data_IF_284957226856
#
_entry.id   IF_284957226856
#
_cell.length_a   1.000
_cell.length_b   1.000
_cell.length_c   1.000
_cell.angle_alpha   90.00
_cell.angle_beta   90.00
_cell.angle_gamma   90.00
#
_symmetry.space_group_name_H-M   'P 1'
#
loop_
_entity.id
_entity.type
_entity.pdbx_description
1 polymer ?
#
# COMPACT_ATOMS: atom_id res chain seq x y z
N UNK A 1 0.62 0.14 -27.73
CA UNK A 1 1.33 -0.98 -27.21
C UNK A 1 0.95 -1.01 -25.52
N UNK A 2 -0.40 -1.82 -24.90
CA UNK A 2 -0.67 -2.22 -23.50
C UNK A 2 0.82 -1.89 -23.15
N UNK A 3 1.57 -1.84 -21.61
CA UNK A 3 2.20 -1.43 -21.28
C UNK A 3 2.05 -3.17 -20.09
N UNK A 4 3.62 -3.93 -20.59
CA UNK A 4 3.51 -5.57 -20.02
C UNK A 4 2.68 -5.68 -18.71
N UNK A 5 1.85 -6.32 -18.16
CA UNK A 5 1.68 -6.74 -16.69
C UNK A 5 2.45 -6.75 -15.49
N UNK A 6 3.33 -6.52 -15.86
CA UNK A 6 4.33 -6.36 -14.60
C UNK A 6 3.68 -5.82 -13.70
N UNK A 7 2.74 -5.32 -13.43
CA UNK A 7 1.78 -4.25 -13.24
C UNK A 7 2.04 -4.57 -10.84
N UNK A 8 2.00 -5.96 -10.55
CA UNK A 8 2.62 -6.17 -9.21
C UNK A 8 3.86 -5.94 -8.41
N UNK A 9 5.50 -5.88 -9.37
CA UNK A 9 6.54 -5.85 -8.77
C UNK A 9 6.94 -4.40 -8.57
N UNK A 10 6.47 -3.64 -7.31
CA UNK A 10 6.69 -2.33 -6.77
C UNK A 10 8.69 -2.48 -6.46
N UNK A 11 9.27 -2.10 -7.19
CA UNK A 11 10.52 -1.90 -6.78
C UNK A 11 10.49 -1.57 -5.18
N UNK A 12 9.76 -1.03 -4.54
CA UNK A 12 9.79 -0.67 -2.93
C UNK A 12 9.70 -1.77 -2.48
N UNK A 13 8.42 -2.88 -2.59
CA UNK A 13 8.52 -4.03 -2.03
C UNK A 13 9.76 -4.67 -2.21
N UNK A 14 10.59 -4.78 -3.60
CA UNK A 14 11.79 -6.07 -3.30
C UNK A 14 12.45 -4.85 -2.89
N UNK A 15 13.35 -3.85 -2.93
CA UNK A 15 13.74 -2.95 -1.77
C UNK A 15 13.37 -3.46 0.20
N UNK A 16 12.18 -3.79 0.48
CA UNK A 16 11.60 -4.00 1.88
C UNK A 16 11.60 -5.02 2.46
N UNK A 17 12.09 -6.26 1.61
CA UNK A 17 12.56 -7.17 1.19
C UNK A 17 13.68 -7.60 2.02
N UNK A 18 15.05 -6.67 1.64
CA UNK A 18 16.65 -6.13 1.66
C UNK A 18 16.58 -6.01 3.22
N UNK A 19 15.66 -5.26 3.66
CA UNK A 19 15.46 -4.26 5.21
C UNK A 19 16.20 -5.43 6.04
N UNK A 20 17.20 -4.80 6.87
CA UNK A 20 17.70 -5.30 8.32
C UNK A 20 16.98 -4.81 9.19
N UNK A 21 15.92 -5.58 9.77
CA UNK A 21 15.46 -5.69 10.86
C UNK A 21 15.47 -5.85 12.21
N UNK A 22 17.01 -6.53 11.97
CA UNK A 22 17.72 -6.81 13.26
C UNK A 22 18.34 -6.09 14.63
N UNK A 23 17.86 -4.75 14.51
CA UNK A 23 18.05 -3.40 15.06
C UNK A 23 16.83 -3.35 15.68
N UNK A 24 15.82 -3.94 15.16
CA UNK A 24 14.25 -3.08 16.21
C UNK A 24 14.08 -3.60 17.14
N UNK A 25 14.18 -3.26 18.12
CA UNK A 25 13.29 -3.65 19.42
C UNK A 25 12.11 -4.59 19.30
N UNK A 26 11.62 -5.54 20.03
CA UNK A 26 10.13 -6.24 20.26
C UNK A 26 8.98 -5.03 19.81
N UNK A 27 9.18 -4.03 20.45
CA UNK A 27 8.43 -2.75 20.76
C UNK A 27 7.94 -1.82 19.30
N UNK A 28 9.28 -1.43 18.83
CA UNK A 28 9.62 -1.38 17.58
C UNK A 28 8.87 -1.74 16.63
N UNK A 29 9.51 -2.97 16.44
CA UNK A 29 8.65 -4.10 15.57
C UNK A 29 7.16 -4.16 15.35
N UNK A 30 6.99 -4.10 16.47
CA UNK A 30 5.08 -4.21 17.00
C UNK A 30 4.33 -3.26 16.51
N UNK A 31 5.20 -1.45 17.01
CA UNK A 31 4.60 -0.75 16.24
C UNK A 31 4.82 -0.23 14.67
N UNK A 32 6.24 -1.13 14.23
CA UNK A 32 6.01 -0.91 12.48
C UNK A 32 5.13 -2.24 11.88
N UNK A 33 4.59 -3.12 12.80
CA UNK A 33 3.59 -3.92 12.17
C UNK A 33 2.19 -3.52 12.03
N UNK A 34 1.73 -2.61 13.43
CA UNK A 34 0.42 -1.91 13.52
C UNK A 34 -0.04 -1.11 13.10
N UNK A 35 1.25 -0.18 12.60
CA UNK A 35 1.20 0.65 11.24
C UNK A 35 1.48 0.62 9.73
N UNK A 36 2.14 -0.75 9.94
CA UNK A 36 2.18 -1.06 8.35
C UNK A 36 -0.22 -1.58 7.76
N UNK A 37 -0.28 -2.44 9.01
CA UNK A 37 -1.98 -2.84 9.11
C UNK A 37 -2.86 -1.30 9.09
N UNK A 38 -2.32 -0.56 9.85
CA UNK A 38 -3.12 0.94 9.83
C UNK A 38 -2.97 1.56 8.43
N UNK A 39 -2.23 1.76 7.54
CA UNK A 39 -1.53 2.66 6.54
C UNK A 39 -2.59 1.16 5.29
N UNK A 40 -2.17 -0.01 5.39
CA UNK A 40 -2.64 -1.23 4.26
C UNK A 40 -4.38 -0.28 4.34
N UNK A 41 -4.66 -0.54 5.50
CA UNK A 41 -6.58 -0.79 5.58
C UNK A 41 -6.77 0.91 5.18
N UNK A 42 -6.31 2.18 5.35
CA UNK A 42 -6.23 3.30 4.82
C UNK A 42 -6.20 3.67 3.45
N UNK A 43 -5.32 2.88 2.48
CA UNK A 43 -5.09 2.94 1.45
C UNK A 43 -6.13 1.88 0.52
N UNK A 44 -6.47 1.27 1.13
CA UNK A 44 -7.63 -0.17 1.14
C UNK A 44 -8.70 0.82 0.93
N UNK A 45 -9.62 1.11 1.70
CA UNK A 45 -10.37 2.53 2.16
C UNK A 45 -10.41 3.52 1.09
N UNK A 46 -9.20 3.90 0.93
CA UNK A 46 -9.06 5.09 -0.14
C UNK A 46 -9.54 4.63 -1.36
N UNK A 47 -9.05 3.73 -1.89
CA UNK A 47 -9.68 3.25 -3.26
C UNK A 47 -10.98 2.84 -3.18
N UNK A 48 -11.79 2.08 -2.46
CA UNK A 48 -12.73 2.29 -1.95
C UNK A 48 -13.75 3.20 -2.13
N UNK A 49 -13.68 4.07 -1.56
CA UNK A 49 -14.01 5.48 -1.30
C UNK A 49 -14.18 6.20 -2.96
N UNK A 50 -12.41 5.99 -3.58
CA UNK A 50 -12.31 6.13 -4.78
C UNK A 50 -13.26 5.91 -6.15
N UNK A 51 -13.45 4.48 -6.11
CA UNK A 51 -14.37 3.60 -6.86
C UNK A 51 -15.90 4.06 -6.79
N UNK A 52 -16.43 3.99 -5.28
CA UNK A 52 -17.56 4.56 -5.55
C UNK A 52 -18.25 5.68 -5.85
N UNK A 53 -16.77 7.09 -6.04
CA UNK A 53 -16.69 7.63 -5.99
C UNK A 53 -17.21 8.33 -7.60
N UNK A 54 -16.27 7.67 -8.84
CA UNK A 54 -16.38 7.26 -10.10
C UNK A 54 -17.76 6.56 -10.29
N UNK A 55 -18.43 5.63 -9.60
CA UNK A 55 -19.53 4.91 -10.08
C UNK A 55 -20.64 6.17 -9.64
N UNK A 56 -20.63 6.78 -8.49
CA UNK A 56 -21.85 8.46 -8.50
C UNK A 56 -21.57 9.17 -9.42
N UNK A 57 -20.25 9.38 -9.93
CA UNK A 57 -19.82 10.51 -10.92
C UNK A 57 -20.64 9.93 -12.36
N UNK A 58 -20.71 9.00 -12.51
CA UNK A 58 -21.43 7.92 -13.65
C UNK A 58 -22.57 7.89 -13.43
N UNK A 59 -23.56 8.02 -12.62
CA UNK A 59 -24.52 7.97 -12.20
C UNK A 59 -25.35 9.21 -12.30
N UNK A 60 -24.59 10.27 -11.95
CA UNK A 60 -24.97 11.28 -12.33
C UNK A 60 -24.51 12.52 -13.89
N UNK A 61 -24.25 11.65 -14.63
CA UNK A 61 -23.66 12.43 -15.93
C UNK A 61 -22.42 13.11 -15.82
N UNK A 62 -21.49 12.97 -15.08
CA UNK A 62 -20.56 14.15 -14.92
C UNK A 62 -19.83 13.47 -15.81
N UNK A 63 -19.33 14.06 -16.79
CA UNK A 63 -18.41 13.43 -18.41
C UNK A 63 -17.44 14.07 -18.32
N UNK A 64 -17.38 14.98 -17.34
CA UNK A 64 -15.92 15.71 -17.88
C UNK A 64 -15.26 15.69 -16.08
N UNK A 65 -14.00 16.23 -16.33
CA UNK A 65 -12.86 15.82 -14.82
C UNK A 65 -12.12 17.24 -15.33
N UNK A 66 -11.26 18.32 -14.06
CA UNK A 66 -10.14 18.80 -14.93
C UNK A 66 -8.77 18.05 -15.36
N UNK A 67 -7.95 18.47 -16.24
CA UNK A 67 -6.73 17.85 -16.21
C UNK A 67 -6.37 18.27 -15.25
N UNK A 68 -6.17 19.11 -13.97
CA UNK A 68 -5.32 19.06 -12.66
C UNK A 68 -5.98 17.59 -12.21
N UNK A 69 -7.29 17.43 -11.97
CA UNK A 69 -8.03 16.72 -11.37
C UNK A 69 -7.48 15.09 -11.81
N UNK A 70 -7.30 14.73 -13.18
CA UNK A 70 -6.77 14.02 -13.37
C UNK A 70 -5.78 13.41 -13.19
N UNK A 71 -4.73 14.21 -13.69
CA UNK A 71 -3.26 14.42 -13.18
C UNK A 71 -2.96 14.11 -11.58
N UNK A 72 -3.49 14.49 -10.64
CA UNK A 72 -3.76 13.75 -9.32
C UNK A 72 -4.44 12.85 -8.97
N UNK A 73 -5.31 12.50 -9.27
CA UNK A 73 -5.60 11.20 -9.07
C UNK A 73 -4.93 10.19 -9.91
N UNK A 74 -3.92 10.15 -10.96
CA UNK A 74 -3.59 9.32 -11.58
C UNK A 74 -2.07 9.03 -11.02
N UNK A 75 -1.43 10.26 -10.42
CA UNK A 75 -0.60 10.57 -9.50
C UNK A 75 -0.63 9.32 -7.77
N UNK A 76 -2.30 9.68 -7.02
CA UNK A 76 -2.68 9.23 -6.36
C UNK A 76 -2.67 7.07 -6.32
N UNK A 77 -3.26 6.91 -7.45
CA UNK A 77 -3.23 5.35 -7.85
C UNK A 77 -2.30 5.16 -8.23
N UNK A 78 -1.35 5.69 -8.68
CA UNK A 78 0.14 4.87 -9.14
C UNK A 78 0.94 4.77 -7.66
N UNK A 79 0.89 6.02 -6.79
CA UNK A 79 2.04 5.89 -5.49
C UNK A 79 1.00 4.84 -4.72
N UNK A 80 -0.12 4.49 -4.68
CA UNK A 80 -1.09 3.31 -3.88
C UNK A 80 -0.43 2.16 -4.20
N UNK A 81 -0.87 1.99 -6.03
CA UNK A 81 -0.19 0.99 -6.31
C UNK A 81 1.21 0.45 -6.18
N UNK A 82 2.25 1.45 -5.45
CA UNK A 82 3.47 1.27 -5.17
C UNK A 82 3.40 0.35 -3.69
N UNK A 83 3.21 1.86 -3.44
CA UNK A 83 3.16 1.27 -1.49
C UNK A 83 2.18 0.18 -1.19
N UNK A 84 0.84 -0.15 -1.45
CA UNK A 84 0.41 -1.21 -0.60
C UNK A 84 0.63 -2.48 -0.65
N UNK A 85 1.59 -2.97 -2.02
CA UNK A 85 2.37 -4.29 -2.08
C UNK A 85 3.68 -4.01 -1.23
N UNK A 86 4.28 -2.56 -1.20
CA UNK A 86 5.57 -2.71 -0.12
C UNK A 86 4.83 -2.73 0.86
N UNK A 87 4.36 -2.11 1.60
CA UNK A 87 3.19 -2.19 2.93
C UNK A 87 3.24 -3.61 3.50
N UNK A 88 2.61 -4.15 2.45
CA UNK A 88 1.91 -5.28 2.92
C UNK A 88 3.43 -6.53 3.08
N UNK A 89 4.30 -6.39 1.91
CA UNK A 89 5.71 -7.22 2.29
C UNK A 89 6.32 -6.71 3.95
N UNK A 90 6.17 -5.62 3.99
CA UNK A 90 6.83 -5.09 5.28
C UNK A 90 6.01 -5.14 6.22
N UNK A 91 4.73 -5.33 6.61
CA UNK A 91 3.85 -5.81 7.20
C UNK A 91 4.47 -7.83 7.81
N UNK A 92 4.17 -8.53 6.25
CA UNK A 92 4.61 -10.05 6.76
C UNK A 92 5.99 -10.26 6.89
N UNK A 93 7.19 -9.11 6.57
CA UNK A 93 8.77 -9.46 7.28
C UNK A 93 8.75 -9.28 8.82
N UNK A 94 7.48 -7.96 9.71
CA UNK A 94 7.27 -7.44 10.88
C UNK A 94 6.93 -8.87 11.39
N UNK A 95 5.58 -9.28 10.77
CA UNK A 95 4.74 -10.31 11.71
C UNK A 95 6.11 -11.93 11.58
N UNK A 96 6.58 -12.33 11.00
CA UNK A 96 7.62 -13.37 11.01
C UNK A 96 8.46 -13.16 11.68
N UNK A 97 9.08 -11.72 12.21
CA UNK A 97 10.08 -11.52 13.30
C UNK A 97 9.34 -11.53 14.56
N UNK A 98 8.35 -11.11 14.89
CA UNK A 98 7.44 -10.68 15.72
C UNK A 98 7.22 -12.37 16.46
N UNK A 99 6.56 -13.53 15.81
CA UNK A 99 6.48 -14.91 15.64
C UNK A 99 7.86 -15.58 15.98
N UNK A 100 8.77 -15.40 15.31
CA UNK A 100 10.33 -16.21 15.95
C UNK A 100 10.59 -15.18 17.15
N UNK A 101 10.67 -14.26 17.67
CA UNK A 101 10.98 -13.97 19.02
C UNK A 101 9.82 -13.74 20.44
N UNK A 102 8.62 -14.16 19.73
CA UNK A 102 8.23 -15.05 20.74
C UNK A 102 7.99 -16.60 21.31
N UNK A 103 8.61 -17.01 20.17
CA UNK A 103 8.81 -18.56 19.53
C UNK A 103 10.16 -19.13 20.99
N UNK A 104 11.07 -17.53 21.11
CA UNK A 104 12.78 -17.71 22.01
C UNK A 104 12.34 -17.25 23.35
N UNK A 105 11.27 -17.49 24.02
CA UNK A 105 10.66 -16.83 25.36
C UNK A 105 10.74 -17.71 25.43
#
# INVERSE_FOLDING_TARGET
MLPDADILSSELRDIFRKLDLSQLSAEETFQLANGCEEHIAGLCHGLHFLGKTFVSFADSDVLEFSRESLCQLGHGLKSTATLLPALMELHQITERKIIAEDYLR
#
